data_IF_602270540501
#
_entry.id   IF_602270540501
#
_cell.length_a   1.000
_cell.length_b   1.000
_cell.length_c   1.000
_cell.angle_alpha   90.00
_cell.angle_beta   90.00
_cell.angle_gamma   90.00
#
_symmetry.space_group_name_H-M   'P 1'
#
loop_
_entity.id
_entity.type
_entity.pdbx_description
1 polymer ?
#
# COMPACT_ATOMS: atom_id res chain seq x y z
N UNK A 1 4.96 -4.13 -1.56
CA UNK A 1 3.88 -3.43 -0.42
C UNK A 1 4.49 -3.66 0.93
N UNK A 2 4.58 -4.94 1.15
CA UNK A 2 4.97 -6.14 2.54
C UNK A 2 6.64 -5.17 3.08
N UNK A 3 7.47 -4.89 2.53
CA UNK A 3 8.54 -4.31 2.72
C UNK A 3 9.75 -5.22 2.93
N UNK A 4 10.46 -4.89 1.86
CA UNK A 4 12.15 -5.49 1.78
C UNK A 4 13.41 -4.89 1.94
N UNK A 5 13.29 -3.68 1.97
CA UNK A 5 14.17 -2.83 2.06
C UNK A 5 15.19 -3.08 3.40
N UNK A 6 16.67 -3.26 3.28
CA UNK A 6 17.46 -3.77 4.07
C UNK A 6 17.35 -5.52 4.42
N UNK A 7 16.49 -6.20 3.42
CA UNK A 7 16.43 -7.70 3.97
C UNK A 7 17.57 -7.92 3.09
N UNK A 8 18.64 -9.16 3.17
CA UNK A 8 19.70 -9.64 2.46
C UNK A 8 19.67 -10.72 3.07
N UNK A 9 19.55 -11.91 2.07
CA UNK A 9 19.67 -13.37 2.47
C UNK A 9 18.62 -13.71 3.82
N UNK A 10 17.71 -13.18 2.94
CA UNK A 10 16.59 -13.47 4.41
C UNK A 10 16.94 -12.72 5.79
N UNK A 11 17.89 -11.82 5.99
CA UNK A 11 18.33 -11.28 7.26
C UNK A 11 17.83 -9.49 6.88
N UNK A 12 17.43 -8.91 7.77
CA UNK A 12 16.92 -7.66 7.85
C UNK A 12 18.03 -7.07 8.56
N UNK A 13 18.52 -5.74 8.14
CA UNK A 13 19.75 -5.15 8.37
C UNK A 13 19.34 -4.07 10.08
N UNK A 14 17.77 -4.25 10.31
CA UNK A 14 16.91 -3.23 11.27
C UNK A 14 17.58 -2.47 10.89
N UNK A 15 18.12 -1.67 9.70
CA UNK A 15 18.57 -0.12 9.89
C UNK A 15 17.04 0.80 9.91
N UNK A 16 17.27 1.39 10.31
CA UNK A 16 15.63 2.21 10.58
C UNK A 16 15.97 3.38 10.21
N UNK A 17 15.75 4.22 8.77
CA UNK A 17 15.87 5.82 9.10
C UNK A 17 15.30 6.52 9.20
N UNK A 18 15.85 7.68 9.45
CA UNK A 18 14.95 9.24 10.37
C UNK A 18 13.41 8.92 10.04
N UNK A 19 12.95 8.88 8.73
CA UNK A 19 11.76 9.05 8.31
C UNK A 19 11.16 7.87 8.46
N UNK A 20 11.52 7.06 8.91
CA UNK A 20 10.69 5.42 9.46
C UNK A 20 10.51 5.51 11.04
N UNK A 21 11.27 6.72 11.72
CA UNK A 21 11.01 6.33 13.38
C UNK A 21 9.77 6.48 13.25
N UNK A 22 9.51 5.26 14.61
CA UNK A 22 8.71 5.30 15.22
C UNK A 22 7.68 6.41 15.97
N UNK A 23 6.03 6.55 15.86
CA UNK A 23 5.41 7.62 16.80
C UNK A 23 4.56 7.35 17.30
N UNK A 24 4.26 7.52 18.84
CA UNK A 24 2.80 7.71 19.30
C UNK A 24 1.36 7.99 18.64
N UNK A 25 1.64 8.67 17.75
CA UNK A 25 0.39 9.08 16.83
C UNK A 25 0.66 8.36 15.35
N UNK A 26 1.19 7.21 15.24
CA UNK A 26 0.88 6.45 14.34
C UNK A 26 0.69 4.93 15.03
N UNK A 27 0.03 4.34 14.53
CA UNK A 27 -0.56 2.84 15.49
C UNK A 27 -0.67 2.00 13.92
N UNK A 28 -0.73 0.58 14.37
CA UNK A 28 -0.22 -0.13 13.41
C UNK A 28 -1.62 -1.14 14.21
N UNK A 29 -2.20 -2.04 12.88
CA UNK A 29 -3.23 -3.09 13.87
C UNK A 29 -2.55 -4.51 13.43
N UNK A 30 -2.23 -5.39 14.54
CA UNK A 30 -1.41 -6.39 14.47
C UNK A 30 -1.60 -7.38 14.09
N UNK A 31 -1.52 -9.44 13.58
CA UNK A 31 -1.76 -10.09 13.52
C UNK A 31 -3.36 -10.47 14.50
N UNK A 32 -3.27 -10.07 15.41
CA UNK A 32 -4.42 -10.11 16.83
C UNK A 32 -5.62 -9.01 16.97
N UNK A 33 -5.49 -8.53 15.66
CA UNK A 33 -5.80 -7.36 15.95
C UNK A 33 -6.16 -6.07 16.85
N UNK A 34 -5.30 -5.70 17.49
CA UNK A 34 -5.10 -4.88 18.51
C UNK A 34 -4.08 -4.45 17.80
N UNK A 35 -4.40 -2.52 18.07
CA UNK A 35 -3.45 -1.44 18.01
C UNK A 35 -2.36 -1.37 18.44
N UNK A 36 -1.22 -1.37 18.34
CA UNK A 36 0.03 -0.60 18.68
C UNK A 36 1.09 0.29 18.11
N UNK A 37 2.35 1.17 18.98
CA UNK A 37 2.93 2.11 18.29
C UNK A 37 3.40 1.08 16.56
N UNK A 38 3.36 1.91 15.64
CA UNK A 38 4.25 1.59 14.83
C UNK A 38 5.01 1.35 14.38
N UNK A 39 6.03 0.17 14.36
CA UNK A 39 7.57 -0.22 14.31
C UNK A 39 7.60 -0.72 12.86
N UNK A 40 8.71 -0.24 12.18
CA UNK A 40 8.91 -1.17 10.84
C UNK A 40 9.71 -2.83 11.69
N UNK A 41 9.70 -3.68 10.72
CA UNK A 41 9.10 -4.04 9.73
C UNK A 41 7.54 -3.98 9.65
N UNK A 42 6.46 -3.39 9.07
CA UNK A 42 5.06 -3.33 10.08
C UNK A 42 4.47 -4.48 9.22
N UNK A 43 4.93 -5.30 8.35
CA UNK A 43 3.90 -6.27 7.77
C UNK A 43 4.62 -7.81 8.59
N UNK A 44 5.42 -7.80 9.30
CA UNK A 44 6.66 -9.06 10.15
C UNK A 44 4.95 -10.20 10.61
N UNK A 45 4.26 -9.94 11.26
CA UNK A 45 3.41 -10.91 11.67
C UNK A 45 1.87 -10.82 10.37
N UNK A 46 2.05 -10.56 9.64
CA UNK A 46 0.76 -10.25 8.83
C UNK A 46 1.82 -11.13 7.28
N UNK A 47 2.85 -11.01 6.51
CA UNK A 47 3.46 -11.39 5.55
C UNK A 47 4.09 -12.49 6.37
N UNK A 48 3.45 -13.58 7.15
CA UNK A 48 4.38 -14.46 7.85
C UNK A 48 5.40 -15.76 6.91
N UNK A 49 5.16 -15.78 5.59
CA UNK A 49 6.20 -16.47 4.59
C UNK A 49 7.43 -16.02 4.29
N UNK A 50 7.87 -14.62 4.97
CA UNK A 50 8.84 -14.32 4.02
C UNK A 50 9.26 -13.28 5.22
N UNK A 51 10.88 -12.77 4.81
CA UNK A 51 11.46 -11.97 6.13
C UNK A 51 11.23 -10.47 5.27
N UNK A 52 10.69 -9.74 6.43
CA UNK A 52 10.24 -8.03 6.23
C UNK A 52 10.64 -7.36 6.59
N UNK A 53 11.30 -6.38 5.49
CA UNK A 53 12.29 -5.02 6.20
C UNK A 53 11.33 -3.97 5.91
N UNK A 54 12.31 -2.84 5.54
CA UNK A 54 11.28 -1.45 5.37
C UNK A 54 10.08 -1.73 4.20
N UNK A 55 9.24 -1.04 4.14
CA UNK A 55 8.01 -0.71 3.47
C UNK A 55 7.94 1.15 3.11
N UNK A 56 6.85 1.26 2.68
CA UNK A 56 6.56 3.03 2.39
C UNK A 56 5.42 3.55 3.62
N UNK A 57 5.31 2.59 4.13
CA UNK A 57 4.11 2.79 5.47
C UNK A 57 4.18 3.57 6.66
N UNK A 58 5.05 3.60 7.03
CA UNK A 58 5.63 4.85 8.10
C UNK A 58 6.21 5.94 7.65
N UNK A 59 7.13 5.92 6.50
CA UNK A 59 7.63 6.97 5.85
C UNK A 59 6.27 7.69 5.31
N UNK A 60 5.09 7.19 4.72
CA UNK A 60 3.75 7.75 4.23
C UNK A 60 3.39 8.07 5.77
N UNK A 61 3.12 7.79 6.32
CA UNK A 61 2.72 8.30 8.21
C UNK A 61 3.08 9.48 8.26
N UNK A 62 4.30 9.47 8.35
CA UNK A 62 5.31 10.49 9.36
C UNK A 62 5.31 11.28 8.32
N UNK A 63 5.35 11.09 7.08
CA UNK A 63 5.16 12.36 6.17
C UNK A 63 3.70 13.22 5.89
N UNK A 64 2.77 12.80 6.03
CA UNK A 64 1.43 13.10 6.71
C UNK A 64 1.41 14.40 8.01
N UNK A 65 1.75 13.10 8.65
CA UNK A 65 1.79 13.99 10.06
C UNK A 65 2.80 15.40 10.33
N UNK A 66 3.42 15.47 9.21
CA UNK A 66 4.55 16.46 8.95
C UNK A 66 4.14 17.97 8.15
N UNK A 67 2.87 17.09 7.09
CA UNK A 67 2.51 18.45 6.00
C UNK A 67 0.62 18.80 6.90
N UNK A 68 0.36 18.02 7.85
CA UNK A 68 -1.37 18.20 8.14
C UNK A 68 -0.74 17.69 10.12
N UNK A 69 0.10 18.10 10.50
CA UNK A 69 -0.19 17.96 12.62
C UNK A 69 -1.67 17.82 13.12
N UNK A 70 -2.46 18.52 12.21
CA UNK A 70 -4.07 18.02 12.28
C UNK A 70 -5.11 16.94 12.36
N UNK A 71 -4.18 16.01 11.28
CA UNK A 71 -4.70 15.05 11.02
C UNK A 71 -5.28 14.14 12.08
N UNK A 72 -4.93 14.02 13.41
CA UNK A 72 -4.72 13.31 14.55
C UNK A 72 -4.01 12.07 14.23
N UNK A 73 -4.46 10.84 14.87
CA UNK A 73 -3.66 9.77 14.96
C UNK A 73 -3.84 8.35 13.60
N UNK A 74 -2.51 8.31 13.00
CA UNK A 74 -2.92 7.51 11.90
C UNK A 74 -3.20 6.03 11.99
N UNK A 75 -3.85 5.13 12.03
CA UNK A 75 -3.63 3.82 11.60
C UNK A 75 -3.49 3.08 10.54
N UNK A 76 -2.59 2.38 10.92
CA UNK A 76 -2.16 1.51 9.61
C UNK A 76 -2.26 0.39 10.02
N UNK A 77 -3.36 0.08 8.52
CA UNK A 77 -3.74 -1.82 8.43
C UNK A 77 -2.62 -2.48 7.39
N UNK A 78 -1.97 -3.02 7.64
CA UNK A 78 -0.99 -4.03 7.12
C UNK A 78 -1.56 -5.39 6.31
N UNK A 79 -2.07 -5.43 5.49
CA UNK A 79 -2.53 -7.32 4.73
C UNK A 79 -1.83 -7.28 3.53
N UNK A 80 -0.69 -6.62 3.01
CA UNK A 80 0.33 -7.07 1.99
C UNK A 80 0.81 -8.51 2.07
N UNK A 81 1.07 -9.50 1.34
CA UNK A 81 1.66 -10.64 1.11
C UNK A 81 2.81 -10.88 -0.02
N UNK A 82 4.13 -11.01 0.08
CA UNK A 82 4.88 -11.06 -0.90
C UNK A 82 4.46 -12.10 -2.07
N UNK A 83 4.85 -11.88 -2.69
CA UNK A 83 4.74 -13.04 -4.45
C UNK A 83 3.06 -13.41 -4.75
N UNK A 84 2.14 -12.63 -4.93
CA UNK A 84 0.81 -12.84 -4.74
C UNK A 84 0.64 -12.19 -6.03
N UNK A 85 -0.50 -12.70 -7.02
CA UNK A 85 -0.81 -12.37 -7.99
C UNK A 85 -2.29 -11.76 -8.44
N UNK A 86 -2.80 -10.91 -8.85
CA UNK A 86 -3.96 -10.31 -8.28
C UNK A 86 -5.22 -11.19 -8.45
N UNK A 87 -5.22 -12.17 -9.20
CA UNK A 87 -6.27 -13.37 -9.01
C UNK A 87 -6.37 -13.69 -7.78
N UNK A 88 -5.32 -13.86 -6.77
CA UNK A 88 -5.59 -14.18 -5.42
C UNK A 88 -5.85 -13.00 -4.28
N UNK A 89 -6.44 -11.97 -5.16
CA UNK A 89 -7.12 -10.80 -4.46
C UNK A 89 -8.62 -10.41 -4.45
N UNK A 90 -8.98 -11.45 -5.61
CA UNK A 90 -10.25 -11.76 -6.28
C UNK A 90 -11.28 -11.61 -5.15
N UNK A 91 -12.51 -10.83 -5.15
CA UNK A 91 -13.72 -11.02 -4.05
C UNK A 91 -14.09 -12.78 -3.74
N UNK A 92 -14.02 -12.55 -2.32
CA UNK A 92 -14.34 -13.83 -1.62
C UNK A 92 -12.87 -14.74 -1.40
N UNK A 93 -12.05 -14.17 -2.17
CA UNK A 93 -10.30 -14.91 -1.74
C UNK A 93 -10.12 -14.84 -0.40
N UNK A 94 -9.15 -15.82 -0.14
CA UNK A 94 -8.53 -15.80 1.37
C UNK A 94 -7.69 -14.46 1.50
N UNK A 95 -7.07 -13.86 0.65
CA UNK A 95 -6.27 -12.44 0.83
C UNK A 95 -7.08 -11.63 0.86
N UNK A 96 -8.32 -11.43 -0.18
CA UNK A 96 -9.37 -10.23 -0.01
C UNK A 96 -10.27 -10.39 1.19
N UNK A 97 -10.34 -11.20 1.66
CA UNK A 97 -11.26 -11.54 3.06
C UNK A 97 -10.47 -11.00 3.96
N UNK A 98 -9.59 -11.46 3.96
CA UNK A 98 -8.65 -11.04 4.91
C UNK A 98 -8.31 -9.49 5.55
N UNK A 99 -8.06 -8.54 4.15
CA UNK A 99 -8.06 -7.60 3.63
C UNK A 99 -9.11 -6.79 4.45
N UNK A 100 -10.73 -7.15 3.81
CA UNK A 100 -12.40 -6.53 4.61
C UNK A 100 -11.89 -6.80 5.92
N UNK A 101 -11.47 -8.23 6.69
CA UNK A 101 -11.92 -8.36 7.75
C UNK A 101 -11.04 -7.67 8.86
N UNK A 102 -9.25 -7.39 8.46
CA UNK A 102 -8.72 -6.20 9.51
C UNK A 102 -9.35 -4.84 9.33
N UNK A 103 -9.75 -4.32 7.89
CA UNK A 103 -9.93 -3.39 7.95
C UNK A 103 -11.23 -2.73 8.80
N UNK A 104 -12.28 -4.02 8.57
CA UNK A 104 -13.67 -4.05 9.71
C UNK A 104 -13.22 -3.80 11.30
N UNK A 105 -12.34 -4.86 11.57
CA UNK A 105 -12.09 -4.98 13.09
C UNK A 105 -10.77 -3.19 13.32
N UNK A 106 -10.39 -2.79 12.09
CA UNK A 106 -9.58 -1.50 12.29
C UNK A 106 -10.67 -0.54 12.98
N UNK A 107 -11.54 -0.34 12.07
CA UNK A 107 -13.12 0.64 12.18
C UNK A 107 -13.92 0.63 13.69
N UNK A 108 -13.61 -0.36 14.39
CA UNK A 108 -14.74 -0.55 15.18
C UNK A 108 -14.32 -0.15 16.61
N UNK A 109 -13.09 1.21 16.43
CA UNK A 109 -12.97 1.57 17.72
C UNK A 109 -13.22 2.98 16.65
N UNK A 110 -14.19 3.19 16.05
CA UNK A 110 -14.68 4.97 15.63
C UNK A 110 -13.28 5.30 14.51
N UNK A 111 -12.67 4.72 14.40
CA UNK A 111 -11.94 5.72 13.33
C UNK A 111 -12.59 5.64 11.62
N UNK A 112 -11.95 6.29 10.83
CA UNK A 112 -12.31 6.73 9.64
C UNK A 112 -11.52 5.46 8.77
N UNK A 113 -11.65 5.27 7.59
CA UNK A 113 -11.01 4.21 6.93
C UNK A 113 -10.64 5.48 5.68
N UNK A 114 -9.58 6.65 5.47
CA UNK A 114 -9.03 7.44 4.99
C UNK A 114 -8.42 7.24 3.48
N UNK A 115 -7.45 5.93 2.57
CA UNK A 115 -7.48 5.79 2.20
C UNK A 115 -7.33 3.98 1.67
N UNK A 116 -6.83 3.73 0.55
CA UNK A 116 -6.17 2.32 0.20
C UNK A 116 -4.97 2.63 -0.39
N UNK A 117 -3.57 2.24 0.11
CA UNK A 117 -2.33 1.98 -0.32
C UNK A 117 -2.36 1.04 -0.98
N UNK A 118 -2.14 0.68 -2.84
CA UNK A 118 -1.93 -0.31 -3.23
C UNK A 118 -0.49 -0.12 -3.76
N UNK A 119 0.23 -1.59 -3.72
CA UNK A 119 1.70 -1.78 -4.55
C UNK A 119 1.87 -2.71 -4.62
N UNK A 120 1.10 -3.95 -6.23
CA UNK A 120 0.93 -5.29 -6.41
C UNK A 120 1.32 -4.60 -7.74
N UNK A 121 1.89 -6.14 -8.76
CA UNK A 121 1.59 -6.22 -9.94
C UNK A 121 2.98 -7.25 -10.42
N UNK A 122 4.22 -7.49 -9.65
CA UNK A 122 5.19 -7.38 -10.24
C UNK A 122 5.23 -9.97 -10.43
N UNK A 123 4.30 -9.94 -9.86
CA UNK A 123 3.99 -11.59 -10.09
C UNK A 123 3.27 -11.85 -11.56
N UNK A 124 1.93 -10.89 -11.62
CA UNK A 124 1.23 -10.90 -12.75
C UNK A 124 1.92 -10.60 -13.83
N UNK A 125 3.50 -10.67 -13.57
CA UNK A 125 4.11 -10.53 -15.33
C UNK A 125 4.98 -11.63 -16.05
N UNK A 126 4.61 -12.63 -15.34
CA UNK A 126 5.25 -13.76 -15.38
C UNK A 126 4.32 -14.51 -16.81
N UNK A 127 3.42 -14.31 -16.76
CA UNK A 127 2.90 -14.93 -17.99
C UNK A 127 1.94 -13.92 -18.65
N UNK A 128 1.55 -14.02 -19.82
CA UNK A 128 0.63 -13.32 -21.13
C UNK A 128 -0.25 -13.27 -20.27
N UNK A 129 -1.18 -14.10 -19.90
CA UNK A 129 -2.81 -14.46 -19.54
C UNK A 129 -2.88 -13.13 -18.12
N UNK A 130 -2.30 -13.56 -17.45
CA UNK A 130 -2.40 -12.37 -16.35
C UNK A 130 -2.20 -11.02 -16.75
N UNK A 131 -1.02 -10.51 -17.29
CA UNK A 131 -0.49 -9.55 -17.76
C UNK A 131 -1.71 -8.70 -19.23
N UNK A 132 -2.46 -9.85 -19.63
CA UNK A 132 -3.58 -9.05 -20.48
C UNK A 132 -4.91 -8.37 -19.49
N UNK A 133 -4.91 -9.43 -18.61
CA UNK A 133 -6.20 -9.78 -17.45
C UNK A 133 -6.06 -8.92 -16.53
N UNK A 134 -4.73 -8.21 -16.24
CA UNK A 134 -4.40 -7.40 -15.06
C UNK A 134 -5.45 -5.77 -14.75
N UNK A 135 -5.07 -5.14 -16.44
CA UNK A 135 -6.10 -4.09 -15.52
C UNK A 135 -7.92 -3.81 -15.53
N UNK A 136 -8.40 -5.13 -16.23
CA UNK A 136 -9.69 -5.68 -15.98
C UNK A 136 -10.07 -5.90 -14.05
N UNK A 137 -8.69 -7.02 -13.57
CA UNK A 137 -8.96 -7.53 -12.84
C UNK A 137 -8.51 -6.64 -11.26
N UNK A 138 -7.99 -5.80 -12.00
CA UNK A 138 -7.35 -3.96 -10.58
C UNK A 138 -8.72 -4.09 -10.49
N UNK A 139 -9.04 -3.03 -11.77
CA UNK A 139 -10.20 -2.42 -11.31
C UNK A 139 -11.56 -2.45 -10.89
N UNK A 140 -11.43 -4.11 -10.99
CA UNK A 140 -12.46 -5.25 -10.15
C UNK A 140 -12.63 -5.02 -8.57
N UNK A 141 -11.01 -5.48 -8.23
CA UNK A 141 -10.61 -5.56 -6.82
C UNK A 141 -11.02 -4.06 -5.92
N UNK A 142 -10.63 -2.98 -6.92
CA UNK A 142 -11.13 -1.75 -6.25
C UNK A 142 -12.23 -1.42 -6.20
N UNK A 143 -13.46 -1.57 -7.43
CA UNK A 143 -14.51 -1.53 -6.98
C UNK A 143 -15.20 -2.82 -5.90
N UNK A 144 -14.77 -3.48 -6.09
CA UNK A 144 -15.54 -4.66 -5.11
C UNK A 144 -14.83 -4.61 -3.67
N UNK A 145 -13.82 -4.05 -3.33
CA UNK A 145 -13.45 -3.51 -2.20
C UNK A 145 -14.03 -2.21 -1.11
N UNK A 146 -14.50 -1.23 -2.59
CA UNK A 146 -15.35 -0.25 -2.24
C UNK A 146 -17.13 -0.53 -1.79
N UNK A 147 -17.19 -1.55 -2.86
CA UNK A 147 -18.53 -1.86 -2.29
C UNK A 147 -18.38 -2.97 -0.88
N UNK A 148 -17.77 -3.64 -0.34
CA UNK A 148 -17.84 -4.57 -0.16
C UNK A 148 -17.52 -3.88 1.72
N UNK A 149 -16.70 -2.96 1.64
CA UNK A 149 -16.56 -2.15 2.96
C UNK A 149 -17.25 -0.51 3.10
N UNK A 150 -18.64 -0.65 2.29
CA UNK A 150 -19.57 0.68 1.93
C UNK A 150 -18.72 1.97 1.86
N UNK A 151 -17.59 2.00 1.01
CA UNK A 151 -17.01 3.27 0.79
C UNK A 151 -16.60 3.91 -0.75
N UNK A 152 -18.13 4.00 -1.54
CA UNK A 152 -17.85 4.61 -2.83
C UNK A 152 -17.02 4.80 -3.67
N UNK A 153 -16.56 5.93 -2.41
CA UNK A 153 -15.95 6.94 -3.14
C UNK A 153 -14.40 7.32 -2.47
N UNK A 154 -13.84 6.17 -1.89
CA UNK A 154 -12.52 5.69 -1.28
C UNK A 154 -11.72 6.25 -1.95
N UNK A 155 -10.87 7.15 -1.48
CA UNK A 155 -9.39 7.65 -2.42
C UNK A 155 -8.17 5.81 -2.43
N UNK A 156 -7.89 5.82 -3.27
CA UNK A 156 -7.22 4.65 -3.72
C UNK A 156 -5.63 5.80 -4.48
N UNK A 157 -4.46 5.17 -3.80
CA UNK A 157 -3.41 5.55 -4.02
C UNK A 157 -2.67 4.35 -4.33
N UNK A 158 -2.83 3.64 -6.20
CA UNK A 158 -1.93 2.86 -6.31
C UNK A 158 -0.72 3.20 -6.75
N UNK A 159 0.79 1.87 -6.89
CA UNK A 159 1.80 2.41 -7.38
C UNK A 159 2.22 1.41 -8.80
N UNK A 160 2.40 2.66 -9.88
CA UNK A 160 3.06 1.76 -11.56
C UNK A 160 4.68 1.13 -10.55
N UNK A 161 4.62 -0.18 -10.91
CA UNK A 161 5.77 -0.95 -10.70
C UNK A 161 6.84 0.05 -11.17
N UNK A 162 8.26 -0.43 -10.88
CA UNK A 162 9.59 -0.30 -11.18
C UNK A 162 10.37 -1.35 -11.11
N UNK A 163 9.90 -2.49 -11.02
CA UNK A 163 10.71 -4.00 -11.20
C UNK A 163 9.43 -4.81 -11.76
N UNK A 164 10.07 -6.06 -12.18
CA UNK A 164 9.08 -6.86 -12.74
C UNK A 164 9.93 -8.51 -12.08
N UNK A 165 8.95 -9.50 -12.51
CA UNK A 165 9.71 -10.72 -12.44
C UNK A 165 9.53 -11.37 -13.60
N UNK A 166 8.89 -11.09 -14.73
CA UNK A 166 8.99 -11.30 -15.61
C UNK A 166 8.82 -10.80 -17.09
N UNK A 167 8.56 -10.96 -18.13
CA UNK A 167 8.60 -9.77 -19.52
C UNK A 167 7.54 -8.99 -19.74
N UNK A 168 6.49 -9.51 -19.38
CA UNK A 168 5.03 -8.48 -19.16
C UNK A 168 4.93 -6.98 -18.48
N UNK A 169 6.48 -6.62 -18.05
CA UNK A 169 6.29 -5.60 -17.17
C UNK A 169 5.59 -4.09 -18.18
N UNK A 170 5.81 -3.70 -19.34
CA UNK A 170 5.48 -2.93 -20.00
C UNK A 170 3.68 -2.60 -19.90
N UNK A 171 3.08 -4.30 -19.86
CA UNK A 171 1.61 -4.24 -19.96
C UNK A 171 0.85 -3.77 -18.45
N UNK A 172 1.93 -4.30 -17.49
CA UNK A 172 1.34 -4.14 -16.08
C UNK A 172 1.47 -2.57 -16.09
N UNK A 173 2.36 -2.07 -16.34
CA UNK A 173 2.47 -0.58 -16.28
C UNK A 173 1.40 0.08 -16.94
N UNK A 174 1.06 -0.15 -18.09
CA UNK A 174 0.61 0.40 -18.89
C UNK A 174 -0.96 0.65 -18.33
N UNK A 175 -1.25 -0.93 -17.69
CA UNK A 175 -3.25 -0.73 -17.02
C UNK A 175 -2.90 -0.09 -15.58
N UNK A 176 -1.58 0.07 -14.70
CA UNK A 176 -1.24 0.67 -13.58
C UNK A 176 -1.87 2.33 -13.73
N UNK A 177 -1.15 3.10 -14.91
CA UNK A 177 -0.91 3.94 -15.24
C UNK A 177 -2.41 4.58 -16.11
N UNK A 178 -2.72 3.59 -16.56
CA UNK A 178 -4.39 3.78 -17.70
C UNK A 178 -5.13 3.94 -17.25
N UNK A 179 -5.11 3.55 -15.56
CA UNK A 179 -6.58 3.19 -14.80
C UNK A 179 -7.47 4.60 -15.03
N UNK A 180 -8.56 3.99 -15.19
CA UNK A 180 -10.04 5.22 -15.29
C UNK A 180 -11.01 4.60 -14.59
N UNK A 181 -10.62 4.93 -13.35
CA UNK A 181 -11.57 4.68 -12.17
C UNK A 181 -11.50 6.25 -11.35
N UNK A 182 -12.81 6.81 -10.58
CA UNK A 182 -12.61 7.79 -9.58
C UNK A 182 -12.04 7.74 -8.33
N UNK A 183 -11.63 8.72 -7.84
CA UNK A 183 -10.61 8.87 -6.49
C UNK A 183 -9.28 7.75 -6.84
N UNK A 184 -9.28 7.37 -7.83
CA UNK A 184 -7.43 6.75 -7.84
C UNK A 184 -6.84 7.47 -8.58
N UNK A 185 -5.16 7.86 -7.84
CA UNK A 185 -4.38 8.25 -8.23
C UNK A 185 -3.38 7.06 -8.50
N UNK A 186 -2.39 7.44 -9.43
CA UNK A 186 -1.38 6.10 -9.79
C UNK A 186 -0.26 6.97 -9.42
N UNK A 187 1.23 6.42 -7.91
CA UNK A 187 2.73 6.97 -8.23
C UNK A 187 3.04 6.43 -9.43
N UNK A 188 4.03 7.05 -9.87
CA UNK A 188 4.78 6.07 -10.66
C UNK A 188 6.23 5.90 -10.02
N UNK A 189 6.55 4.80 -9.66
CA UNK A 189 7.79 4.25 -8.98
C UNK A 189 8.76 3.73 -10.06
N UNK A 190 9.23 4.05 -11.38
CA UNK A 190 9.66 3.87 -12.11
C UNK A 190 11.24 5.09 -12.22
N UNK A 191 12.39 4.24 -12.04
CA UNK A 191 13.15 4.90 -11.52
C UNK A 191 14.05 5.00 -10.39
N UNK A 192 12.98 4.81 -9.27
CA UNK A 192 13.51 4.44 -7.75
C UNK A 192 14.41 3.45 -8.20
N UNK A 193 15.25 3.29 -6.73
CA UNK A 193 16.46 2.27 -6.30
C UNK A 193 16.24 0.86 -6.11
N UNK A 194 16.27 -0.08 -6.90
CA UNK A 194 16.38 -1.40 -6.62
C UNK A 194 17.33 -1.65 -5.24
N UNK A 195 17.11 -2.65 -4.76
CA UNK A 195 17.65 -3.63 -3.82
C UNK A 195 18.59 -4.46 -4.48
N UNK A 196 19.81 -5.01 -3.82
CA UNK A 196 20.63 -6.07 -4.63
C UNK A 196 19.78 -7.41 -5.07
N UNK A 197 18.81 -7.97 -4.87
CA UNK A 197 18.10 -8.40 -5.68
C UNK A 197 17.51 -8.47 -7.26
N UNK A 198 17.66 -7.08 -7.42
CA UNK A 198 17.15 -6.71 -8.40
C UNK A 198 15.71 -6.88 -8.88
N UNK A 199 15.31 -6.99 -8.02
CA UNK A 199 13.37 -7.19 -7.60
C UNK A 199 12.38 -6.21 -6.79
N UNK A 200 13.20 -5.96 -5.52
CA UNK A 200 12.79 -5.32 -4.37
C UNK A 200 13.29 -3.78 -4.26
N UNK A 201 12.71 -3.10 -3.97
CA UNK A 201 12.73 -1.26 -3.62
C UNK A 201 13.92 -1.20 -2.39
N UNK A 202 14.81 -0.70 -2.61
CA UNK A 202 15.90 -0.46 -1.67
C UNK A 202 15.18 0.38 -0.17
N UNK A 203 15.70 0.15 0.75
CA UNK A 203 15.24 1.16 2.15
C UNK A 203 15.15 2.61 1.77
N UNK A 204 16.23 3.06 1.21
CA UNK A 204 16.19 4.44 0.55
C UNK A 204 14.69 5.13 -0.49
N UNK A 205 14.57 3.70 -1.44
CA UNK A 205 13.48 3.87 -2.42
C UNK A 205 11.78 4.20 -1.62
N UNK A 206 12.27 2.93 -0.63
CA UNK A 206 10.73 2.80 0.33
C UNK A 206 10.01 3.72 0.85
N UNK A 207 11.44 4.88 1.64
CA UNK A 207 11.28 6.55 2.18
C UNK A 207 10.50 7.35 0.79
N UNK A 208 11.63 7.21 0.25
CA UNK A 208 11.06 7.99 -1.22
C UNK A 208 9.54 7.31 -1.52
N UNK A 209 9.45 6.70 -1.75
CA UNK A 209 7.67 6.00 -2.24
C UNK A 209 6.70 6.33 -1.26
N UNK A 210 7.42 6.25 0.02
CA UNK A 210 6.36 6.70 1.34
C UNK A 210 6.30 8.29 1.17
N UNK A 211 6.75 9.23 0.95
CA UNK A 211 6.90 10.50 0.75
C UNK A 211 6.12 10.61 -0.61
N UNK A 212 6.11 9.94 -2.06
CA UNK A 212 5.52 9.92 -3.05
C UNK A 212 4.06 9.66 -2.76
N UNK A 213 3.66 8.93 -2.08
CA UNK A 213 1.74 8.16 -1.43
C UNK A 213 1.82 9.14 -0.37
N UNK A 214 2.28 9.87 0.32
CA UNK A 214 1.63 10.75 1.20
C UNK A 214 1.08 12.05 0.39
N UNK A 215 1.90 12.50 -0.85
CA UNK A 215 2.06 13.68 -1.59
C UNK A 215 0.41 13.46 -1.96
N UNK A 216 0.72 12.28 -2.98
CA UNK A 216 -0.68 11.52 -3.66
C UNK A 216 -1.74 12.05 -2.71
N UNK A 217 -1.87 11.67 -1.10
CA UNK A 217 -2.79 11.78 -0.24
C UNK A 217 -3.66 12.56 0.11
N UNK A 218 -2.50 13.82 -0.10
CA UNK A 218 -2.88 15.39 0.47
C UNK A 218 -3.57 16.07 -0.39
N UNK A 219 -3.27 15.62 -1.90
CA UNK A 219 -3.76 15.83 -2.96
C UNK A 219 -5.54 15.86 -3.24
N UNK A 220 -5.95 14.61 -2.79
CA UNK A 220 -6.88 14.57 -2.67
C UNK A 220 -8.15 15.43 -1.79
N UNK A 221 -7.41 15.75 -0.79
CA UNK A 221 -8.09 16.70 0.61
C UNK A 221 -8.14 18.72 -0.38
N UNK A 222 -7.87 18.48 -1.46
CA UNK A 222 -6.87 20.06 -2.54
C UNK A 222 -7.44 19.77 -3.57
N UNK A 223 -8.82 18.82 -4.05
CA UNK A 223 -9.51 18.72 -5.40
C UNK A 223 -10.74 19.79 -4.92
N UNK A 224 -10.68 21.41 -5.88
CA UNK A 224 -12.16 22.03 -5.43
C UNK A 224 -13.38 20.95 -6.03
N UNK A 225 -13.17 20.11 -6.71
CA UNK A 225 -14.35 19.31 -7.17
C UNK A 225 -14.77 18.13 -6.10
N UNK A 226 -14.39 18.02 -5.00
CA UNK A 226 -14.46 17.10 -3.87
C UNK A 226 -15.09 17.90 -2.61
N UNK A 227 -16.11 17.95 -2.86
CA UNK A 227 -16.20 18.54 -1.10
C UNK A 227 -15.20 18.40 -0.04
N UNK A 228 -14.50 19.15 0.92
CA UNK A 228 -13.84 19.19 1.87
C UNK A 228 -14.49 18.59 3.13
N UNK A 229 -15.19 17.57 2.70
CA UNK A 229 -15.74 16.48 3.77
C UNK A 229 -15.03 15.51 4.43
N UNK A 230 -14.20 15.36 3.71
CA UNK A 230 -13.10 14.64 4.82
C UNK A 230 -11.89 15.17 5.57
N UNK A 231 -12.10 16.00 6.11
CA UNK A 231 -11.19 16.66 6.92
C UNK A 231 -11.95 17.31 8.28
N UNK A 232 -13.52 17.45 8.38
CA UNK A 232 -13.89 17.10 9.86
C UNK A 232 -14.77 16.41 10.16
N UNK A 233 -14.45 15.59 11.42
CA UNK A 233 -15.00 14.08 11.82
C UNK A 233 -14.16 14.30 12.61
#
# INVERSE_FOLDING_TARGET
MSGRGGVVNNNFDWYIPPECQSNSSILRLTKGLSWEVAKEPIHQDIDYYATCGIGPGVSFANSILKNDPNIGVIGLVPCAVGSTNISQWSQGSFFYNQTLNRTRAALQGGGMLRALLWYQGESDTLNLEDAELYKSRLQKFFTDVRYDLDTPSLPIIQVALTTTLGPYEEEIREAQLGIQLPNVRTVDANGLKVGPDNVHLSTSAEVQLGQMLAQAFLEFGSDPAQPHNFLKG
#
